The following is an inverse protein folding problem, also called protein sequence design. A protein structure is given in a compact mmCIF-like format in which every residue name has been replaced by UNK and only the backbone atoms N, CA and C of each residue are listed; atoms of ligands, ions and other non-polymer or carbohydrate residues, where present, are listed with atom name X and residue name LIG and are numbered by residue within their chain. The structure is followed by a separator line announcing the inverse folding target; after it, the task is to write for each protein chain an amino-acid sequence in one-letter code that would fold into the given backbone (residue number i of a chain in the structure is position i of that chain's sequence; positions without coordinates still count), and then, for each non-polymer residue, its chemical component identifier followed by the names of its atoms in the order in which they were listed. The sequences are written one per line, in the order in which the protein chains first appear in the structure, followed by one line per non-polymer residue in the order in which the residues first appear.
data_IF_740776177295
#
_entry.id   IF_740776177295
#
_cell.length_a   1.000
_cell.length_b   1.000
_cell.length_c   1.000
_cell.angle_alpha   90.00
_cell.angle_beta   90.00
_cell.angle_gamma   90.00
#
_symmetry.space_group_name_H-M   'P 1'
#
loop_
_entity.id
_entity.type
_entity.pdbx_description
1 polymer ?
#
# COMPACT_ATOMS: atom_id res chain seq x y z
N UNK A 1 5.44 23.88 -18.92
CA UNK A 1 5.30 22.67 -19.94
C UNK A 1 5.08 21.69 -19.02
N UNK A 2 3.66 20.95 -19.66
CA UNK A 2 3.22 19.48 -19.39
C UNK A 2 4.11 18.55 -20.17
N UNK A 3 4.79 17.86 -19.74
CA UNK A 3 5.22 16.84 -20.67
C UNK A 3 3.96 16.05 -20.61
N UNK A 4 3.75 15.37 -21.37
CA UNK A 4 2.51 14.35 -22.31
C UNK A 4 3.62 13.12 -21.70
N UNK A 5 3.37 13.14 -20.46
CA UNK A 5 3.93 11.68 -20.27
C UNK A 5 3.42 10.74 -20.58
N UNK A 6 3.51 9.71 -21.76
CA UNK A 6 2.72 8.59 -22.10
C UNK A 6 2.73 7.56 -20.99
N UNK A 7 1.84 7.14 -20.33
CA UNK A 7 2.47 5.92 -19.19
C UNK A 7 3.36 4.76 -20.06
N UNK A 8 4.00 4.81 -19.16
CA UNK A 8 5.11 3.97 -19.58
C UNK A 8 4.65 2.02 -19.84
N UNK A 9 4.55 1.84 -20.62
CA UNK A 9 4.29 0.38 -20.50
C UNK A 9 4.51 -0.60 -19.53
N UNK A 10 5.39 -0.57 -18.45
CA UNK A 10 5.07 -0.93 -16.92
C UNK A 10 3.73 0.09 -16.12
N UNK A 11 3.51 0.82 -16.33
CA UNK A 11 2.65 1.26 -15.63
C UNK A 11 1.03 1.37 -16.09
N UNK A 12 0.79 1.15 -17.73
CA UNK A 12 0.09 0.77 -18.30
C UNK A 12 -0.21 -0.81 -17.84
N UNK A 13 0.60 -1.94 -18.21
CA UNK A 13 0.32 -2.87 -17.90
C UNK A 13 0.37 -3.35 -16.20
N UNK A 14 0.65 -2.32 -15.04
CA UNK A 14 0.79 -2.63 -13.86
C UNK A 14 -0.44 -3.66 -13.31
N UNK A 15 -1.50 -3.63 -13.39
CA UNK A 15 -2.91 -4.51 -12.64
C UNK A 15 -2.40 -5.85 -13.20
N UNK A 16 -1.83 -5.94 -14.73
CA UNK A 16 -1.40 -7.75 -15.46
C UNK A 16 -0.30 -7.89 -14.61
N UNK A 17 1.00 -6.99 -14.02
CA UNK A 17 2.01 -7.18 -13.59
C UNK A 17 2.13 -7.74 -12.13
N UNK A 18 0.94 -7.11 -11.54
CA UNK A 18 0.35 -7.52 -10.64
C UNK A 18 -0.38 -8.90 -10.09
N UNK A 19 -1.44 -8.66 -10.98
CA UNK A 19 -1.87 -10.49 -10.70
C UNK A 19 -0.59 -11.49 -11.31
N UNK A 20 0.27 -11.13 -11.93
CA UNK A 20 0.95 -12.15 -12.42
C UNK A 20 2.42 -12.41 -10.88
N UNK A 21 2.27 -11.69 -10.19
CA UNK A 21 3.38 -11.40 -9.08
C UNK A 21 2.33 -12.27 -7.80
N UNK A 22 0.83 -12.27 -7.75
CA UNK A 22 0.02 -12.75 -6.72
C UNK A 22 0.10 -14.32 -7.17
N UNK A 23 -0.41 -14.53 -8.64
CA UNK A 23 -0.29 -15.88 -8.81
C UNK A 23 1.16 -16.62 -8.95
N UNK A 24 2.30 -15.84 -9.02
CA UNK A 24 3.97 -16.65 -8.81
C UNK A 24 3.85 -16.60 -7.43
N UNK A 25 3.50 -15.34 -6.42
CA UNK A 25 3.59 -15.62 -4.99
C UNK A 25 2.87 -16.95 -4.52
N UNK A 26 1.57 -17.21 -4.48
CA UNK A 26 0.64 -18.48 -4.22
C UNK A 26 1.44 -19.62 -4.54
N UNK A 27 2.12 -19.93 -5.97
CA UNK A 27 2.52 -21.06 -6.34
C UNK A 27 3.92 -20.93 -5.58
N UNK A 28 4.61 -20.09 -5.24
CA UNK A 28 5.87 -19.95 -4.45
C UNK A 28 5.70 -21.23 -3.03
N UNK A 29 4.61 -20.04 -2.39
CA UNK A 29 4.28 -20.28 -1.33
C UNK A 29 3.96 -21.84 -1.52
N UNK A 30 3.06 -22.47 -2.36
CA UNK A 30 2.41 -23.69 -2.43
C UNK A 30 3.78 -24.90 -2.89
N UNK A 31 4.61 -24.83 -3.32
CA UNK A 31 5.69 -25.52 -4.08
C UNK A 31 6.43 -25.12 -3.48
N UNK A 32 7.19 -24.45 -2.69
CA UNK A 32 8.61 -24.25 -1.72
C UNK A 32 8.03 -23.76 -0.36
N UNK A 33 7.60 -24.57 0.67
CA UNK A 33 6.69 -24.26 1.79
C UNK A 33 8.16 -23.59 2.63
N UNK A 34 9.36 -23.47 2.17
CA UNK A 34 10.55 -22.91 3.27
C UNK A 34 10.54 -21.80 2.98
N UNK A 35 9.45 -21.01 1.82
CA UNK A 35 10.32 -19.46 2.23
C UNK A 35 9.41 -18.74 3.33
N UNK A 36 7.79 -19.06 3.25
CA UNK A 36 6.68 -19.24 4.03
C UNK A 36 7.25 -19.45 5.60
N UNK A 37 8.27 -20.02 5.81
CA UNK A 37 8.44 -21.19 7.36
C UNK A 37 9.59 -20.27 7.73
N UNK A 38 10.62 -19.69 6.64
CA UNK A 38 11.65 -18.65 6.91
C UNK A 38 11.25 -17.15 7.41
N UNK A 39 9.53 -16.79 6.42
CA UNK A 39 9.08 -15.23 7.59
C UNK A 39 8.50 -15.84 8.18
N UNK A 40 8.18 -16.92 8.51
CA UNK A 40 7.24 -17.12 10.06
C UNK A 40 8.10 -17.24 11.28
N UNK A 41 9.86 -17.51 10.83
CA UNK A 41 10.40 -17.12 12.02
C UNK A 41 11.39 -16.12 11.84
N UNK A 42 10.67 -15.29 11.02
CA UNK A 42 11.01 -13.61 11.37
C UNK A 42 9.88 -13.07 11.40
N UNK A 43 8.56 -13.66 12.25
CA UNK A 43 7.58 -13.05 12.46
C UNK A 43 7.77 -12.63 14.22
N UNK A 44 7.61 -11.55 14.35
CA UNK A 44 7.72 -10.97 16.10
C UNK A 44 6.18 -10.83 16.26
N UNK A 45 5.21 -11.13 17.42
CA UNK A 45 4.31 -10.67 17.88
C UNK A 45 3.05 -10.27 16.34
N UNK A 46 3.25 -11.58 15.66
CA UNK A 46 2.21 -11.81 14.51
C UNK A 46 2.46 -10.71 13.22
N UNK A 47 3.50 -9.80 13.15
CA UNK A 47 4.30 -9.40 12.20
C UNK A 47 5.27 -9.89 11.76
N UNK A 48 5.32 -10.05 10.39
CA UNK A 48 6.65 -10.34 9.73
C UNK A 48 7.26 -8.89 9.08
N UNK A 49 8.60 -9.08 10.26
CA UNK A 49 9.63 -8.23 9.89
C UNK A 49 9.73 -7.61 8.51
N UNK A 50 10.31 -8.85 7.59
CA UNK A 50 10.21 -8.18 6.33
C UNK A 50 9.25 -7.28 5.75
N UNK A 51 7.95 -7.70 6.37
CA UNK A 51 6.46 -7.40 5.15
C UNK A 51 6.79 -5.58 6.24
N UNK A 52 7.18 -5.46 7.60
CA UNK A 52 7.12 -4.24 7.99
C UNK A 52 7.64 -3.72 7.33
N UNK A 53 9.57 -3.59 7.20
CA UNK A 53 10.20 -3.13 6.29
C UNK A 53 9.89 -2.41 5.11
N UNK A 54 9.18 -3.43 3.95
CA UNK A 54 8.67 -3.28 2.86
C UNK A 54 7.46 -2.05 2.45
N UNK A 55 6.50 -2.29 3.59
CA UNK A 55 5.89 -1.19 3.91
C UNK A 55 6.22 -0.47 4.61
N UNK A 56 6.86 0.36 5.41
CA UNK A 56 7.52 0.96 5.88
C UNK A 56 8.12 1.92 4.46
N UNK A 57 8.96 1.08 3.80
CA UNK A 57 9.79 1.72 2.88
C UNK A 57 8.92 2.50 1.48
N UNK A 58 7.32 1.88 1.33
CA UNK A 58 6.08 2.74 0.95
C UNK A 58 6.00 3.95 1.40
N UNK A 59 5.71 3.90 2.74
CA UNK A 59 5.30 5.12 3.36
C UNK A 59 5.85 6.29 3.50
N UNK A 60 7.35 5.92 4.03
CA UNK A 60 8.24 7.17 4.12
C UNK A 60 8.68 8.13 3.05
N UNK A 61 8.52 7.53 1.91
CA UNK A 61 8.49 8.46 0.42
C UNK A 61 7.30 9.42 0.36
N UNK A 62 6.27 8.46 0.78
CA UNK A 62 4.69 9.41 0.58
C UNK A 62 4.64 10.86 1.79
N UNK A 63 4.93 10.06 2.94
CA UNK A 63 5.30 11.00 4.51
C UNK A 63 6.73 12.46 3.73
N UNK A 64 7.37 12.51 2.95
CA UNK A 64 8.40 13.16 2.70
C UNK A 64 7.65 14.13 1.59
N UNK A 65 6.84 13.81 1.24
CA UNK A 65 5.87 14.45 0.52
C UNK A 65 4.70 15.28 0.16
N UNK A 66 4.35 15.31 1.94
CA UNK A 66 3.27 15.87 2.50
C UNK A 66 3.38 17.30 2.55
N UNK A 67 2.94 18.64 1.99
CA UNK A 67 3.13 19.83 2.53
C UNK A 67 2.55 20.07 4.06
N UNK A 68 2.80 20.63 4.77
CA UNK A 68 2.20 21.04 6.11
C UNK A 68 1.05 22.34 5.49
N UNK A 69 1.63 22.92 4.79
CA UNK A 69 0.55 24.00 4.80
C UNK A 69 -0.70 23.55 3.76
N UNK A 70 -0.73 22.77 3.17
CA UNK A 70 -2.01 21.29 2.79
C UNK A 70 -2.66 21.26 4.16
N UNK A 71 -2.32 20.49 5.13
CA UNK A 71 -2.90 19.88 6.52
C UNK A 71 -3.51 20.82 6.87
N UNK A 72 -2.83 21.65 7.27
CA UNK A 72 -3.96 23.58 7.57
C UNK A 72 -4.58 23.60 6.99
N UNK A 73 -4.86 23.56 5.61
CA UNK A 73 -6.47 23.83 4.69
C UNK A 73 -7.47 23.00 4.84
N UNK A 74 -7.14 21.87 4.55
CA UNK A 74 -7.50 20.61 4.80
C UNK A 74 -8.66 20.92 6.15
N UNK A 75 -7.80 21.27 7.55
CA UNK A 75 -8.67 21.26 8.39
C UNK A 75 -9.64 22.11 8.35
N UNK A 76 -9.56 23.36 7.87
CA UNK A 76 -10.41 24.64 7.62
C UNK A 76 -11.64 24.24 6.25
N UNK A 77 -11.86 22.35 6.20
CA UNK A 77 -12.45 21.67 5.61
C UNK A 77 -13.14 20.74 6.50
N UNK A 78 -14.21 21.22 7.31
CA UNK A 78 -14.37 19.81 8.25
C UNK A 78 -15.69 18.55 7.87
N UNK A 79 -16.31 19.13 6.78
CA UNK A 79 -17.53 18.50 6.14
C UNK A 79 -16.54 17.53 5.53
N UNK A 80 -16.00 17.72 4.39
CA UNK A 80 -15.13 16.96 3.65
C UNK A 80 -14.35 15.41 4.31
N UNK A 81 -13.51 16.29 5.44
CA UNK A 81 -12.86 15.92 6.04
C UNK A 81 -13.80 14.58 7.00
N UNK A 82 -15.11 15.07 7.69
CA UNK A 82 -15.56 14.24 8.42
C UNK A 82 -16.08 12.73 7.61
N UNK A 83 -16.82 13.41 6.14
CA UNK A 83 -17.62 12.28 4.92
C UNK A 83 -16.28 11.11 5.24
N UNK A 84 -15.28 11.85 4.23
CA UNK A 84 -13.76 10.58 4.35
C UNK A 84 -13.47 9.92 5.52
N UNK A 85 -13.77 10.49 6.51
CA UNK A 85 -13.27 9.84 7.75
C UNK A 85 -13.84 8.81 8.16
N UNK A 86 -15.76 9.04 7.88
CA UNK A 86 -16.09 8.17 8.17
C UNK A 86 -16.38 7.52 7.58
N UNK A 87 -16.63 7.34 5.78
CA UNK A 87 -16.31 6.61 5.26
C UNK A 87 -15.40 5.34 5.49
N UNK A 88 -14.00 6.10 5.75
CA UNK A 88 -12.54 4.97 5.93
C UNK A 88 -12.65 4.14 6.76
N UNK A 89 -12.75 5.17 7.68
CA UNK A 89 -12.83 4.68 9.17
C UNK A 89 -13.71 3.77 9.80
N UNK A 90 -15.09 4.39 9.45
CA UNK A 90 -16.36 3.53 10.27
C UNK A 90 -16.83 2.73 9.23
N UNK A 91 -17.21 3.03 7.59
CA UNK A 91 -17.74 1.98 6.83
C UNK A 91 -17.04 0.84 6.72
N UNK A 92 -15.73 1.52 5.98
CA UNK A 92 -14.57 0.14 5.44
C UNK A 92 -14.48 -0.80 6.18
N UNK A 93 -13.89 -1.09 8.04
CA UNK A 93 -13.74 -2.38 8.34
C UNK A 93 -15.15 -2.88 8.20
N UNK A 94 -16.18 -2.67 8.29
CA UNK A 94 -17.07 -3.25 8.64
C UNK A 94 -17.81 -3.65 7.26
N UNK A 95 -17.14 -3.61 5.78
CA UNK A 95 -17.63 -3.67 4.79
C UNK A 95 -16.55 -4.51 4.17
N UNK A 96 -15.27 -4.92 4.87
CA UNK A 96 -14.63 -5.69 4.06
C UNK A 96 -15.24 -6.94 4.96
#
# INVERSE_FOLDING_TARGET
MAEENKLNFFERYLSVWVLLCIIAGILIGQYLPFIPKLLSKLEYAQVSIPIAILIWLMIYPMMLKIDFSSIVNATKQPKGLTVTLVSNWLIKPFTM
#
